data_IF_776110297681
#
_entry.id   IF_776110297681
#
_cell.length_a   1.000
_cell.length_b   1.000
_cell.length_c   1.000
_cell.angle_alpha   90.00
_cell.angle_beta   90.00
_cell.angle_gamma   90.00
#
_symmetry.space_group_name_H-M   'P 1'
#
loop_
_entity.id
_entity.type
_entity.pdbx_description
1 polymer ?
#
# COMPACT_ATOMS: atom_id res chain seq x y z
N UNK A 1 -17.96 6.12 0.85
CA UNK A 1 -17.40 5.26 -0.13
C UNK A 1 -15.51 5.16 0.00
N UNK A 2 -15.43 4.17 0.04
CA UNK A 2 -14.31 3.94 0.00
C UNK A 2 -12.97 4.49 -1.00
N UNK A 3 -12.20 5.08 -1.06
CA UNK A 3 -11.30 6.06 -2.09
C UNK A 3 -10.02 4.99 -1.75
N UNK A 4 -9.47 3.90 -3.24
CA UNK A 4 -8.64 4.14 -3.35
C UNK A 4 -7.72 4.60 -4.02
N UNK A 5 -6.50 5.13 -3.52
CA UNK A 5 -5.54 5.87 -3.92
C UNK A 5 -4.03 4.52 -4.59
N UNK A 6 -3.86 5.57 -5.89
CA UNK A 6 -2.49 4.42 -6.64
C UNK A 6 -1.31 4.88 -5.84
N UNK A 7 -0.52 4.62 -5.51
CA UNK A 7 0.61 4.94 -4.55
C UNK A 7 2.13 3.85 -5.38
N UNK A 8 3.25 4.53 -5.56
CA UNK A 8 4.28 3.91 -6.36
C UNK A 8 5.04 3.34 -5.30
N UNK A 9 4.93 1.86 -5.67
CA UNK A 9 6.23 0.92 -5.06
C UNK A 9 7.64 1.82 -4.45
N UNK A 10 7.96 2.27 -3.25
CA UNK A 10 9.49 3.27 -3.24
C UNK A 10 10.15 1.58 -2.84
N UNK A 11 10.06 0.60 -2.16
CA UNK A 11 10.92 -0.66 -2.00
C UNK A 11 10.03 -1.61 -1.98
N UNK A 12 10.66 -2.72 -2.08
CA UNK A 12 10.18 -4.05 -1.53
C UNK A 12 11.57 -4.93 -1.30
N UNK A 13 11.17 -5.27 0.02
CA UNK A 13 12.49 -6.13 0.78
C UNK A 13 11.48 -7.80 1.35
N UNK A 14 12.28 -8.45 0.79
CA UNK A 14 12.29 -10.04 0.96
C UNK A 14 12.85 -10.16 2.01
N UNK A 15 11.42 -10.59 3.34
CA UNK A 15 12.08 -10.50 4.66
C UNK A 15 12.19 -12.04 4.90
N UNK A 16 11.51 -13.04 4.48
CA UNK A 16 11.49 -14.04 4.59
C UNK A 16 11.05 -14.99 3.10
N UNK A 17 11.47 -16.58 2.98
CA UNK A 17 10.82 -17.34 2.12
C UNK A 17 9.39 -17.04 1.34
N UNK A 18 8.67 -16.68 2.48
CA UNK A 18 7.32 -16.40 2.27
C UNK A 18 6.62 -15.12 2.37
N UNK A 19 7.43 -14.40 2.96
CA UNK A 19 6.85 -13.04 3.23
C UNK A 19 7.79 -11.96 2.11
N UNK A 20 7.23 -10.73 2.01
CA UNK A 20 7.56 -8.91 1.66
C UNK A 20 7.34 -8.25 2.53
N UNK A 21 8.01 -7.47 2.73
CA UNK A 21 7.69 -6.00 3.30
C UNK A 21 7.45 -5.27 1.81
N UNK A 22 6.71 -4.45 1.92
CA UNK A 22 6.46 -3.21 0.70
C UNK A 22 6.31 -2.43 1.36
N UNK A 23 7.09 -0.72 0.92
CA UNK A 23 7.22 0.31 1.19
C UNK A 23 6.98 1.10 -0.16
N UNK A 24 5.68 1.76 0.16
CA UNK A 24 5.25 2.51 -0.86
C UNK A 24 5.46 4.07 -0.60
N UNK A 25 5.80 4.71 -1.65
CA UNK A 25 6.01 6.26 -1.67
C UNK A 25 4.23 6.91 -1.63
N UNK A 26 4.02 7.64 -0.45
CA UNK A 26 2.85 8.69 -0.29
C UNK A 26 3.70 10.07 -0.70
N UNK A 27 2.65 10.51 -1.90
CA UNK A 27 2.69 12.02 -2.58
C UNK A 27 2.54 13.00 -1.08
N UNK A 28 2.83 13.99 -1.50
CA UNK A 28 2.37 15.21 -0.74
C UNK A 28 0.94 15.33 -0.35
N UNK A 29 0.73 15.80 -1.13
CA UNK A 29 -0.78 15.46 -1.44
C UNK A 29 -2.04 14.36 -0.87
N UNK A 30 -1.02 13.76 -0.01
CA UNK A 30 -1.39 12.49 0.24
C UNK A 30 -1.52 12.22 2.01
N UNK A 31 -0.29 13.18 2.28
CA UNK A 31 0.32 12.80 3.89
C UNK A 31 -0.85 13.31 4.77
N UNK A 32 -1.47 13.75 4.67
CA UNK A 32 -2.71 14.24 5.69
C UNK A 32 -3.52 13.01 5.88
N UNK A 33 -3.48 12.05 4.69
CA UNK A 33 -4.42 10.91 4.70
C UNK A 33 -3.45 10.21 5.50
N UNK A 34 -2.51 10.01 5.30
CA UNK A 34 -1.80 8.36 6.06
C UNK A 34 -1.20 8.72 7.01
N UNK A 35 -1.90 9.37 8.06
CA UNK A 35 -1.19 9.67 9.37
C UNK A 35 -1.64 8.32 10.38
N UNK A 36 -0.48 7.76 10.94
CA UNK A 36 -0.22 6.86 11.44
C UNK A 36 -0.96 6.61 12.84
N UNK A 37 -2.21 5.39 13.28
CA UNK A 37 -2.76 5.47 14.03
C UNK A 37 -2.34 3.83 14.38
N UNK A 38 -1.92 3.35 15.93
CA UNK A 38 -2.02 2.22 16.45
C UNK A 38 -3.48 1.28 16.27
N UNK A 39 -3.38 0.20 15.81
CA UNK A 39 -4.48 -0.66 15.10
C UNK A 39 -5.17 -0.39 13.96
N UNK A 40 -4.42 0.96 13.24
CA UNK A 40 -5.38 0.61 11.66
C UNK A 40 -5.04 -0.55 10.90
N UNK A 41 -5.57 -0.54 9.17
CA UNK A 41 -4.94 -1.79 9.04
C UNK A 41 -5.65 -0.71 7.20
N UNK A 42 -4.86 -1.04 6.40
CA UNK A 42 -5.17 -0.54 4.71
C UNK A 42 -5.80 -1.77 4.23
N UNK A 43 -6.59 -1.47 3.26
CA UNK A 43 -6.77 -2.10 2.00
C UNK A 43 -6.15 -1.77 1.33
N UNK A 44 -5.68 -2.89 0.38
CA UNK A 44 -5.02 -2.93 -0.76
C UNK A 44 -5.80 -3.68 -2.08
N UNK A 45 -5.90 -3.12 -2.91
CA UNK A 45 -6.75 -3.57 -4.34
C UNK A 45 -5.37 -3.81 -5.23
N UNK A 46 -5.48 -4.97 -6.08
CA UNK A 46 -4.25 -5.40 -6.83
C UNK A 46 -5.23 -5.45 -7.99
N UNK A 47 -4.45 -5.62 -9.38
CA UNK A 47 -4.98 -5.82 -10.87
C UNK A 47 -3.87 -6.85 -11.51
N UNK A 48 -4.22 -8.34 -11.27
CA UNK A 48 -3.03 -9.03 -11.64
C UNK A 48 -3.90 -10.11 -12.67
N UNK A 49 -3.15 -9.95 -13.93
CA UNK A 49 -3.52 -10.75 -14.88
C UNK A 49 -4.51 -10.39 -15.75
N UNK A 50 -5.08 -8.40 -16.01
CA UNK A 50 -6.72 -7.98 -15.79
C UNK A 50 -7.73 -8.43 -14.49
N UNK A 51 -7.74 -9.37 -13.58
CA UNK A 51 -8.44 -9.36 -12.34
C UNK A 51 -8.11 -8.48 -11.33
N UNK A 52 -9.06 -8.25 -10.92
CA UNK A 52 -8.90 -7.25 -9.82
C UNK A 52 -9.05 -7.83 -8.45
N UNK A 53 -8.68 -7.92 -7.42
CA UNK A 53 -8.46 -8.80 -5.71
C UNK A 53 -8.49 -7.79 -5.22
#
# INVERSE_FOLDING_TARGET
MSSFYKLAIKEIKKETSQAVSILFQIPEELKDKYQFVAGQYVTLKLTLDGQEI
#
